data_IF_253859683196
#
_entry.id   IF_253859683196
#
_cell.length_a   1.000
_cell.length_b   1.000
_cell.length_c   1.000
_cell.angle_alpha   90.00
_cell.angle_beta   90.00
_cell.angle_gamma   90.00
#
_symmetry.space_group_name_H-M   'P 1'
#
loop_
_entity.id
_entity.type
_entity.pdbx_description
1 polymer ?
#
# COMPACT_ATOMS: atom_id res chain seq x y z
N UNK A 1 18.21 79.01 7.28
CA UNK A 1 19.02 78.48 8.85
C UNK A 1 18.06 77.48 8.70
N UNK A 2 18.78 75.77 9.05
CA UNK A 2 18.56 75.02 9.16
C UNK A 2 17.32 74.11 10.32
N UNK A 3 16.66 73.76 10.14
CA UNK A 3 15.56 73.34 11.12
C UNK A 3 15.45 71.97 11.86
N UNK A 4 16.41 70.91 11.23
CA UNK A 4 16.77 69.67 11.20
C UNK A 4 18.16 69.15 11.46
N UNK A 5 18.70 69.42 12.50
CA UNK A 5 20.01 68.66 12.85
C UNK A 5 19.93 67.91 14.60
N UNK A 6 19.15 67.92 15.02
CA UNK A 6 19.26 66.96 16.13
C UNK A 6 19.20 65.26 15.32
N UNK A 7 20.51 64.98 14.77
CA UNK A 7 20.58 63.35 14.57
C UNK A 7 20.17 62.61 15.55
N UNK A 8 19.72 61.06 15.37
CA UNK A 8 19.09 60.68 16.31
C UNK A 8 20.45 60.16 17.61
N UNK A 9 20.35 60.64 18.24
CA UNK A 9 20.88 59.76 19.76
C UNK A 9 20.74 58.62 20.50
N UNK A 10 21.04 57.64 20.78
CA UNK A 10 20.58 56.81 21.25
C UNK A 10 21.38 56.86 22.85
N UNK A 11 20.48 57.20 23.58
CA UNK A 11 21.22 57.06 25.16
C UNK A 11 21.99 56.08 24.53
N UNK A 12 23.37 56.29 25.33
CA UNK A 12 24.48 55.20 25.77
C UNK A 12 24.32 54.41 27.13
N UNK A 13 23.59 53.41 26.79
CA UNK A 13 23.20 52.69 28.16
C UNK A 13 24.78 51.50 28.54
N UNK A 14 24.17 51.85 29.90
CA UNK A 14 25.70 51.04 30.35
C UNK A 14 25.85 49.61 29.59
N UNK A 15 26.70 48.83 29.10
CA UNK A 15 26.93 48.33 28.42
C UNK A 15 25.96 47.17 29.73
N UNK A 16 25.07 46.15 29.01
CA UNK A 16 24.94 44.78 29.83
C UNK A 16 25.26 44.21 30.82
N UNK A 17 25.71 44.54 32.09
CA UNK A 17 26.77 43.77 32.54
C UNK A 17 26.48 42.23 32.92
N UNK A 18 25.39 41.68 32.12
CA UNK A 18 24.56 40.46 32.18
C UNK A 18 25.12 40.28 30.89
N UNK A 19 26.57 39.72 30.67
CA UNK A 19 26.31 38.66 29.64
C UNK A 19 25.22 37.74 29.55
N UNK A 20 24.41 37.20 28.33
CA UNK A 20 23.29 36.06 28.81
C UNK A 20 23.74 35.19 29.79
N UNK A 21 22.63 35.00 30.28
CA UNK A 21 22.62 34.15 31.55
C UNK A 21 23.15 32.86 31.51
N UNK A 22 23.32 32.31 29.59
CA UNK A 22 23.67 30.94 29.71
C UNK A 22 25.88 31.59 29.39
N UNK A 23 26.47 30.95 29.89
CA UNK A 23 27.33 30.80 30.11
C UNK A 23 28.38 29.86 29.00
N UNK A 24 27.46 29.91 27.60
CA UNK A 24 27.63 28.62 26.48
C UNK A 24 28.61 29.27 25.99
N UNK A 25 29.21 30.10 25.98
CA UNK A 25 30.34 31.04 24.96
C UNK A 25 31.71 31.33 25.77
N UNK A 26 31.40 30.95 26.93
CA UNK A 26 32.60 30.81 28.18
C UNK A 26 33.20 29.10 28.41
N UNK A 27 32.32 27.78 28.14
CA UNK A 27 32.34 26.77 28.01
C UNK A 27 33.57 26.55 26.53
N UNK A 28 34.43 25.23 26.89
CA UNK A 28 35.08 24.73 25.95
C UNK A 28 33.70 23.84 25.09
N UNK A 29 34.13 23.38 23.79
CA UNK A 29 33.25 22.40 23.12
C UNK A 29 32.70 21.14 23.74
N UNK A 30 33.05 20.72 25.21
CA UNK A 30 33.00 19.15 25.24
C UNK A 30 32.15 19.75 26.64
N UNK A 31 32.25 20.46 27.20
CA UNK A 31 31.75 20.78 28.44
C UNK A 31 30.67 21.72 27.65
N UNK A 32 30.72 22.35 26.84
CA UNK A 32 29.40 22.59 25.98
C UNK A 32 28.44 21.83 25.54
N UNK A 33 28.90 20.42 25.09
CA UNK A 33 28.25 19.71 23.95
C UNK A 33 27.68 18.42 25.16
N UNK A 34 28.39 18.64 26.76
CA UNK A 34 27.92 17.56 27.50
C UNK A 34 26.23 18.18 28.46
N UNK A 35 26.70 19.46 28.33
CA UNK A 35 25.90 20.25 29.31
C UNK A 35 24.33 20.69 28.27
N UNK A 36 24.99 21.17 27.08
CA UNK A 36 23.55 21.84 26.31
C UNK A 36 23.59 20.91 25.13
N UNK A 37 24.22 19.25 24.71
CA UNK A 37 24.03 18.30 23.75
C UNK A 37 22.50 18.30 23.73
N UNK A 38 21.99 18.04 22.59
CA UNK A 38 20.79 17.50 22.88
C UNK A 38 20.78 16.20 22.68
N UNK A 39 21.00 14.86 23.84
CA UNK A 39 21.03 13.75 23.46
C UNK A 39 19.56 13.14 23.28
N UNK A 40 19.23 13.34 22.04
CA UNK A 40 17.80 12.74 22.03
C UNK A 40 17.39 11.05 21.44
N UNK A 41 18.33 10.63 22.13
CA UNK A 41 18.21 9.35 22.10
C UNK A 41 18.44 8.98 20.28
N UNK A 42 18.28 7.65 20.40
CA UNK A 42 17.43 7.06 18.83
C UNK A 42 16.10 7.73 18.82
N UNK A 43 15.77 7.77 17.16
CA UNK A 43 14.70 8.60 16.62
C UNK A 43 13.65 7.44 17.25
N UNK A 44 12.49 7.95 17.81
CA UNK A 44 11.25 7.39 17.89
C UNK A 44 10.23 7.65 17.33
N UNK A 45 9.08 7.34 17.13
CA UNK A 45 8.10 7.57 16.90
C UNK A 45 6.69 6.70 17.15
N UNK A 46 5.67 7.04 17.41
CA UNK A 46 4.38 6.16 17.53
C UNK A 46 3.22 5.96 16.58
N UNK A 47 2.96 4.80 15.58
CA UNK A 47 2.09 4.44 14.62
C UNK A 47 0.93 3.34 15.12
N UNK A 48 0.01 4.03 14.70
CA UNK A 48 -1.62 3.10 15.44
C UNK A 48 -1.08 2.44 16.88
N UNK A 49 -0.82 2.88 17.63
CA UNK A 49 -0.62 2.48 19.04
C UNK A 49 0.25 2.10 19.49
N UNK A 50 1.56 1.18 18.64
CA UNK A 50 2.67 0.61 18.67
C UNK A 50 3.98 1.60 18.31
N UNK A 51 5.17 1.70 19.89
CA UNK A 51 5.70 2.44 20.07
C UNK A 51 7.33 1.84 18.92
N UNK A 52 8.04 2.92 17.68
CA UNK A 52 8.92 2.00 17.13
C UNK A 52 10.21 3.64 17.40
N UNK A 53 11.83 2.69 17.33
CA UNK A 53 13.47 2.76 17.48
C UNK A 53 13.45 2.58 16.07
N UNK A 54 13.79 3.79 15.56
CA UNK A 54 14.88 3.77 14.49
C UNK A 54 16.47 3.35 14.53
N UNK A 55 16.36 2.62 14.24
CA UNK A 55 17.84 1.70 14.26
C UNK A 55 18.52 0.77 13.17
N UNK A 56 19.87 1.15 12.81
CA UNK A 56 20.51 0.16 12.09
C UNK A 56 19.84 0.45 10.55
N UNK A 57 19.49 1.59 10.08
CA UNK A 57 18.35 1.91 8.94
C UNK A 57 17.22 1.63 9.16
N UNK A 58 16.41 1.04 10.29
CA UNK A 58 15.10 -0.05 10.19
C UNK A 58 14.60 0.30 11.43
N UNK A 59 13.26 0.35 11.07
CA UNK A 59 12.15 0.89 12.38
C UNK A 59 11.83 -0.35 13.40
N UNK A 60 11.98 -0.94 14.23
CA UNK A 60 12.07 -1.64 15.11
C UNK A 60 10.86 -1.33 16.67
N UNK A 61 9.75 -2.09 16.96
CA UNK A 61 8.94 -1.90 18.04
C UNK A 61 9.68 -2.24 18.99
N UNK A 62 9.86 -1.08 19.76
CA UNK A 62 10.04 -0.81 21.34
C UNK A 62 8.56 -1.27 22.04
N UNK A 63 9.32 -2.54 23.21
CA UNK A 63 8.57 -2.96 24.27
C UNK A 63 8.38 -4.61 23.93
N UNK A 64 8.63 -5.13 22.88
CA UNK A 64 8.22 -7.11 22.18
C UNK A 64 9.32 -7.68 22.74
N UNK A 65 10.46 -6.87 23.05
CA UNK A 65 11.66 -8.02 23.82
C UNK A 65 12.00 -7.74 25.07
N UNK A 66 11.30 -8.62 25.52
CA UNK A 66 11.94 -9.28 27.01
C UNK A 66 12.58 -10.64 26.60
N UNK A 67 14.05 -10.50 26.81
CA UNK A 67 14.85 -11.54 26.00
C UNK A 67 14.97 -11.76 24.65
N UNK A 68 15.65 -11.07 23.64
CA UNK A 68 16.69 -11.85 23.20
C UNK A 68 17.95 -10.71 22.67
N UNK A 69 18.99 -11.06 23.29
CA UNK A 69 20.12 -11.14 22.73
C UNK A 69 20.36 -11.98 21.06
N UNK A 70 19.67 -12.05 20.24
CA UNK A 70 19.47 -12.57 19.26
C UNK A 70 18.75 -11.48 17.89
N UNK A 71 19.71 -11.48 16.86
CA UNK A 71 19.70 -10.46 15.92
C UNK A 71 17.71 -11.28 14.66
N UNK A 72 17.35 -11.81 15.65
CA UNK A 72 16.31 -12.56 14.88
C UNK A 72 14.65 -12.77 15.08
N UNK A 73 14.27 -11.62 16.53
CA UNK A 73 13.06 -12.16 17.05
C UNK A 73 12.17 -11.77 15.94
N UNK A 74 11.82 -10.35 16.00
CA UNK A 74 11.18 -9.70 15.80
C UNK A 74 10.90 -9.24 14.24
N UNK A 75 12.03 -10.17 13.59
CA UNK A 75 12.48 -10.48 12.15
C UNK A 75 11.27 -11.09 11.72
N UNK A 76 11.56 -12.29 12.93
CA UNK A 76 10.87 -14.06 12.63
C UNK A 76 9.65 -13.49 12.33
N UNK A 77 8.79 -12.31 13.57
CA UNK A 77 7.10 -12.10 13.05
C UNK A 77 6.93 -11.27 12.64
N UNK A 78 7.29 -10.48 11.82
CA UNK A 78 7.20 -9.77 10.61
C UNK A 78 7.65 -10.66 9.10
N UNK A 79 9.00 -11.08 9.12
CA UNK A 79 9.30 -12.62 8.27
C UNK A 79 7.83 -13.48 8.10
N UNK A 80 7.37 -14.17 9.42
CA UNK A 80 6.00 -15.35 9.08
C UNK A 80 4.78 -14.66 8.83
N UNK A 81 4.32 -13.34 9.35
CA UNK A 81 3.32 -12.85 8.81
C UNK A 81 3.39 -12.07 7.43
N UNK A 82 4.41 -12.03 6.58
CA UNK A 82 4.70 -11.64 5.41
C UNK A 82 4.78 -13.11 4.69
N UNK A 83 5.45 -13.93 5.11
CA UNK A 83 5.23 -15.57 4.22
C UNK A 83 3.86 -16.18 4.23
N UNK A 84 3.26 -15.83 5.08
CA UNK A 84 1.72 -15.62 5.22
C UNK A 84 0.85 -15.05 4.06
N UNK A 85 1.10 -14.06 4.41
CA UNK A 85 0.41 -12.90 2.73
C UNK A 85 0.98 -13.59 1.69
N UNK A 86 2.09 -13.39 1.21
CA UNK A 86 2.66 -13.98 0.26
C UNK A 86 1.94 -15.72 -0.03
N UNK A 87 1.97 -16.54 1.24
CA UNK A 87 1.17 -17.80 0.63
C UNK A 87 -0.48 -17.96 0.07
N UNK A 88 -0.81 -16.64 0.75
CA UNK A 88 -2.20 -16.85 0.63
C UNK A 88 -2.67 -15.98 -0.35
N UNK A 89 -1.44 -14.86 -0.84
CA UNK A 89 -1.96 -14.33 -1.98
C UNK A 89 -1.67 -15.33 -3.45
N UNK A 90 -0.47 -16.26 -3.75
CA UNK A 90 -0.19 -17.51 -4.34
C UNK A 90 -1.35 -18.15 -4.40
N UNK A 91 -1.98 -18.50 -3.57
CA UNK A 91 -3.21 -19.46 -3.60
C UNK A 91 -4.25 -18.71 -4.18
N UNK A 92 -4.63 -17.50 -3.63
CA UNK A 92 -5.67 -16.34 -4.84
C UNK A 92 -4.98 -16.48 -5.93
N UNK A 93 -4.48 -15.88 -6.56
CA UNK A 93 -3.75 -16.13 -8.05
C UNK A 93 -4.09 -17.44 -8.54
N UNK A 94 -3.81 -19.07 -7.77
CA UNK A 94 -3.90 -20.17 -8.80
C UNK A 94 -5.53 -19.90 -8.60
N UNK A 95 -5.97 -19.65 -7.63
CA UNK A 95 -7.99 -19.64 -8.01
C UNK A 95 -8.09 -18.94 -8.43
N UNK A 96 -7.46 -17.31 -8.83
CA UNK A 96 -7.94 -16.64 -9.93
C UNK A 96 -8.07 -17.17 -11.44
N UNK A 97 -7.07 -17.95 -11.79
CA UNK A 97 -6.24 -18.57 -12.72
C UNK A 97 -7.28 -19.58 -13.12
N UNK A 98 -7.86 -20.77 -12.36
CA UNK A 98 -8.50 -21.88 -12.34
C UNK A 98 -10.19 -21.40 -13.32
N UNK A 99 -10.33 -20.13 -11.79
CA UNK A 99 -11.90 -19.58 -12.28
C UNK A 99 -11.83 -19.23 -13.69
N UNK A 100 -10.60 -18.15 -14.18
CA UNK A 100 -10.92 -17.72 -15.30
C UNK A 100 -10.92 -19.08 -16.33
N UNK A 101 -10.15 -20.40 -16.43
CA UNK A 101 -10.25 -21.02 -17.39
C UNK A 101 -11.40 -22.32 -17.10
N UNK A 102 -11.98 -22.00 -16.39
CA UNK A 102 -13.76 -22.82 -16.13
C UNK A 102 -14.51 -21.87 -16.80
N UNK A 103 -14.65 -20.44 -16.51
CA UNK A 103 -15.27 -19.38 -17.08
C UNK A 103 -14.97 -19.46 -18.72
N UNK A 104 -13.93 -19.63 -19.37
CA UNK A 104 -13.54 -19.66 -20.91
C UNK A 104 -14.16 -21.18 -21.07
N UNK A 105 -13.73 -22.38 -20.59
CA UNK A 105 -14.51 -23.46 -21.06
C UNK A 105 -15.88 -23.28 -20.77
N UNK A 106 -16.98 -22.60 -19.80
CA UNK A 106 -18.05 -22.87 -19.78
C UNK A 106 -18.49 -21.78 -20.98
N UNK A 107 -17.88 -20.98 -21.49
CA UNK A 107 -18.06 -20.06 -22.52
C UNK A 107 -18.30 -20.91 -24.11
N UNK A 108 -17.00 -21.61 -24.04
CA UNK A 108 -16.88 -22.56 -25.28
C UNK A 108 -18.13 -23.85 -25.55
N UNK A 109 -18.63 -24.23 -24.41
CA UNK A 109 -19.90 -25.15 -24.09
C UNK A 109 -20.57 -24.51 -24.43
N UNK A 110 -21.53 -23.47 -23.56
CA UNK A 110 -22.14 -22.44 -24.18
C UNK A 110 -22.61 -22.05 -25.87
N UNK A 111 -21.20 -21.70 -26.54
CA UNK A 111 -21.28 -21.69 -27.56
C UNK A 111 -21.54 -23.01 -28.54
N UNK A 112 -20.97 -23.94 -28.46
CA UNK A 112 -21.03 -25.06 -28.96
C UNK A 112 -22.20 -25.90 -28.60
N UNK A 113 -23.51 -25.65 -27.40
CA UNK A 113 -24.86 -26.33 -27.32
C UNK A 113 -25.33 -25.07 -28.33
N UNK A 114 -25.18 -23.55 -27.98
CA UNK A 114 -26.01 -22.87 -28.96
C UNK A 114 -25.73 -22.99 -30.12
N UNK A 115 -24.81 -23.36 -31.03
CA UNK A 115 -24.64 -23.93 -32.13
C UNK A 115 -25.39 -25.00 -32.39
N UNK A 116 -24.87 -25.76 -31.90
CA UNK A 116 -26.32 -27.08 -31.89
C UNK A 116 -27.34 -27.07 -32.00
N UNK A 117 -28.25 -26.40 -31.22
CA UNK A 117 -29.41 -26.08 -30.81
C UNK A 117 -29.81 -25.08 -32.67
N UNK A 118 -29.51 -24.10 -32.66
CA UNK A 118 -29.20 -23.39 -34.55
C UNK A 118 -29.11 -24.40 -35.22
N UNK A 119 -28.61 -25.24 -35.38
CA UNK A 119 -28.42 -26.28 -36.36
C UNK A 119 -29.94 -27.39 -36.50
N UNK A 120 -29.90 -28.12 -35.37
CA UNK A 120 -31.68 -29.38 -35.11
C UNK A 120 -32.79 -27.85 -35.42
N UNK A 121 -32.93 -26.79 -34.96
CA UNK A 121 -33.90 -25.97 -35.53
C UNK A 121 -33.91 -25.98 -37.00
N UNK A 122 -32.95 -25.26 -37.86
CA UNK A 122 -33.28 -25.84 -39.58
C UNK A 122 -33.62 -26.94 -39.81
N UNK A 123 -32.74 -27.60 -39.15
CA UNK A 123 -33.20 -29.24 -39.69
C UNK A 123 -34.69 -29.44 -39.64
N UNK A 124 -35.01 -29.08 -38.16
CA UNK A 124 -36.84 -29.13 -38.13
C UNK A 124 -37.28 -28.15 -38.97
N UNK A 125 -37.05 -27.06 -39.41
CA UNK A 125 -37.55 -26.13 -40.28
C UNK A 125 -37.47 -26.67 -41.60
N UNK A 126 -36.33 -27.38 -42.32
CA UNK A 126 -36.21 -28.23 -43.29
C UNK A 126 -37.09 -29.10 -43.85
N UNK A 127 -37.26 -29.45 -42.42
CA UNK A 127 -38.32 -31.19 -42.75
C UNK A 127 -39.81 -30.74 -42.86
N UNK A 128 -39.73 -29.62 -41.77
CA UNK A 128 -41.30 -29.09 -42.01
C UNK A 128 -41.71 -28.49 -43.42
N UNK A 129 -40.92 -27.89 -44.26
CA UNK A 129 -40.86 -27.37 -45.38
C UNK A 129 -40.90 -28.67 -46.53
N UNK A 130 -40.29 -29.36 -45.86
CA UNK A 130 -40.75 -30.89 -47.38
C UNK A 130 -41.56 -31.59 -47.12
N UNK A 131 -42.81 -31.71 -45.67
CA UNK A 131 -43.96 -32.45 -45.34
C UNK A 131 -44.83 -31.28 -46.25
N UNK A 132 -44.63 -30.00 -46.08
CA UNK A 132 -45.87 -29.19 -46.51
C UNK A 132 -45.53 -29.35 -48.15
N UNK A 133 -44.48 -29.76 -48.63
CA UNK A 133 -44.63 -29.55 -50.10
C UNK A 133 -45.16 -30.81 -50.83
N UNK A 134 -45.45 -31.96 -50.17
CA UNK A 134 -45.59 -33.23 -50.47
C UNK A 134 -46.86 -33.03 -49.90
N UNK A 135 -47.40 -32.51 -49.29
CA UNK A 135 -48.98 -33.02 -48.43
C UNK A 135 -49.26 -31.88 -49.85
N UNK A 136 -49.04 -31.04 -50.10
CA UNK A 136 -49.61 -29.53 -51.32
C UNK A 136 -50.04 -30.70 -52.77
N UNK A 137 -49.03 -31.52 -52.75
CA UNK A 137 -48.53 -32.15 -54.29
C UNK A 137 -49.86 -33.22 -54.34
N UNK A 138 -49.93 -34.25 -53.29
CA UNK A 138 -50.97 -35.01 -53.03
C UNK A 138 -52.16 -34.60 -53.08
N UNK A 139 -52.56 -33.40 -52.82
CA UNK A 139 -53.82 -33.14 -53.10
C UNK A 139 -54.18 -32.32 -54.50
N UNK A 140 -53.17 -32.40 -55.00
CA UNK A 140 -53.26 -31.74 -56.72
C UNK A 140 -53.66 -32.86 -57.68
N UNK A 141 -53.03 -33.94 -57.45
CA UNK A 141 -53.55 -35.27 -58.03
C UNK A 141 -54.39 -36.45 -57.62
N UNK A 142 -55.14 -35.97 -56.96
CA UNK A 142 -56.58 -36.68 -56.52
C UNK A 142 -57.76 -35.47 -56.78
#
# INVERSE_FOLDING_TARGET
>A
MPLFQRKFNVPKFPARKASSMTNLSHLDSTTRSQEFSMDFGPIRTRLSGRDLVFRNGQWIIEGENGVLNDESGNATQLGRETFRIKKENHQLIEENNLLKLKIDILLDMLAETTAEVHLQENEIENLRNTLHKKTNTTIQVA
#
